data_IF_570963820742
#
_entry.id   IF_570963820742
#
_cell.length_a   1.000
_cell.length_b   1.000
_cell.length_c   1.000
_cell.angle_alpha   90.00
_cell.angle_beta   90.00
_cell.angle_gamma   90.00
#
_symmetry.space_group_name_H-M   'P 1'
#
loop_
_entity.id
_entity.type
_entity.pdbx_description
1 polymer ?
#
# COMPACT_ATOMS: atom_id res chain seq x y z
N UNK A 1 15.47 -12.09 -1.56
CA UNK A 1 15.24 -13.34 -0.58
C UNK A 1 14.52 -12.42 0.69
N UNK A 2 14.78 -11.56 1.19
CA UNK A 2 14.45 -11.49 2.98
C UNK A 2 13.33 -10.13 2.29
N UNK A 3 13.34 -9.02 1.57
CA UNK A 3 12.72 -8.35 1.18
C UNK A 3 11.16 -8.78 0.87
N UNK A 4 11.13 -10.09 0.06
CA UNK A 4 10.32 -10.91 -0.56
C UNK A 4 9.18 -11.31 0.62
N UNK A 5 9.85 -12.13 1.92
CA UNK A 5 9.40 -12.58 3.07
C UNK A 5 9.12 -11.57 3.94
N UNK A 6 9.62 -10.48 4.11
CA UNK A 6 8.80 -9.54 4.77
C UNK A 6 7.38 -8.73 4.27
N UNK A 7 7.67 -8.56 2.61
CA UNK A 7 6.27 -8.45 1.84
C UNK A 7 4.89 -9.69 2.28
N UNK A 8 5.56 -10.94 2.41
CA UNK A 8 4.90 -12.10 2.61
C UNK A 8 4.44 -11.75 4.14
N UNK A 9 5.32 -11.87 4.80
CA UNK A 9 4.36 -11.94 6.09
C UNK A 9 3.64 -10.55 6.44
N UNK A 10 3.58 -9.21 5.83
CA UNK A 10 3.00 -8.25 5.88
C UNK A 10 1.39 -8.30 5.60
N UNK A 11 1.40 -9.37 4.23
CA UNK A 11 -0.35 -9.83 3.49
C UNK A 11 -0.58 -10.82 4.78
N UNK A 12 0.10 -11.46 5.20
CA UNK A 12 -0.57 -12.52 6.62
C UNK A 12 -0.65 -12.06 7.44
N UNK A 13 -0.24 -10.71 8.06
CA UNK A 13 -0.56 -10.04 9.56
C UNK A 13 -1.36 -8.95 9.35
N UNK A 14 -1.70 -8.84 7.91
CA UNK A 14 -2.90 -7.78 7.92
C UNK A 14 -3.84 -8.47 6.61
N UNK A 15 -4.21 -9.74 7.68
CA UNK A 15 -5.49 -10.49 7.59
C UNK A 15 -6.52 -10.88 8.78
N UNK A 16 -6.69 -9.65 9.49
CA UNK A 16 -7.63 -9.96 10.23
C UNK A 16 -8.81 -10.30 9.77
N UNK A 17 -9.90 -10.73 10.37
CA UNK A 17 -11.06 -11.49 10.07
C UNK A 17 -12.08 -10.38 9.97
N UNK A 18 -12.00 -9.55 8.79
CA UNK A 18 -13.02 -8.50 8.70
C UNK A 18 -13.90 -9.06 7.19
N UNK A 19 -14.71 -9.82 7.40
CA UNK A 19 -16.05 -9.79 7.05
C UNK A 19 -15.54 -9.44 5.17
N UNK A 20 -15.24 -9.95 4.53
CA UNK A 20 -14.92 -9.97 2.91
C UNK A 20 -16.32 -10.24 2.54
N UNK A 21 -17.58 -10.45 3.15
CA UNK A 21 -18.99 -10.09 2.79
C UNK A 21 -19.88 -9.30 2.67
N UNK A 22 -19.07 -7.67 2.53
CA UNK A 22 -19.52 -6.29 2.31
C UNK A 22 -19.29 -5.57 1.42
N UNK A 23 -20.37 -5.84 -0.46
CA UNK A 23 -19.79 -5.19 -1.29
C UNK A 23 -19.59 -3.94 -1.38
N UNK A 24 -19.59 -3.00 -0.24
CA UNK A 24 -19.24 -1.82 0.00
C UNK A 24 -18.35 -1.31 -0.95
N UNK A 25 -18.23 -0.35 -2.00
CA UNK A 25 -17.36 0.49 -2.40
C UNK A 25 -16.14 1.20 -1.80
N UNK A 26 -16.84 1.34 -0.88
CA UNK A 26 -16.08 2.35 0.43
C UNK A 26 -14.52 0.83 0.96
N UNK A 27 -15.27 0.29 1.17
CA UNK A 27 -14.41 -1.23 1.74
C UNK A 27 -13.18 -1.26 0.58
N UNK A 28 -13.52 -1.69 -1.14
CA UNK A 28 -12.65 -1.75 -1.68
C UNK A 28 -11.81 -0.16 -1.58
N UNK A 29 -12.37 0.58 -1.67
CA UNK A 29 -11.17 2.02 -1.71
C UNK A 29 -10.44 1.65 -0.57
N UNK A 30 -10.74 1.55 1.10
CA UNK A 30 -10.33 1.94 2.31
C UNK A 30 -9.25 0.39 2.40
N UNK A 31 -9.20 -0.61 1.96
CA UNK A 31 -8.26 -1.86 1.80
C UNK A 31 -7.10 -1.47 0.75
N UNK A 32 -7.27 -1.28 -0.68
CA UNK A 32 -6.60 -1.17 -1.72
C UNK A 32 -6.05 0.12 -1.31
N UNK A 33 -6.32 1.59 -0.73
CA UNK A 33 -5.58 2.36 -0.25
C UNK A 33 -4.57 2.28 0.87
N UNK A 34 -4.95 1.29 2.04
CA UNK A 34 -3.73 0.81 3.01
C UNK A 34 -2.96 -0.25 2.14
N UNK A 35 -3.33 -1.18 0.94
CA UNK A 35 -2.14 -1.40 0.91
C UNK A 35 -1.13 -0.72 -0.16
N UNK A 36 -1.55 -0.05 -1.30
CA UNK A 36 -0.86 1.13 -1.76
C UNK A 36 0.24 1.87 -0.96
N UNK A 37 -0.65 2.59 0.30
CA UNK A 37 0.42 3.31 1.31
C UNK A 37 1.48 2.58 1.51
N UNK A 38 1.28 1.03 1.89
CA UNK A 38 2.37 0.23 2.74
C UNK A 38 3.27 -0.33 1.94
N UNK A 39 3.15 -0.65 0.68
CA UNK A 39 3.73 -1.33 -0.95
C UNK A 39 4.62 0.42 -0.18
N UNK A 40 4.19 1.70 -0.76
CA UNK A 40 5.09 2.86 -1.07
C UNK A 40 6.01 2.60 0.20
N UNK A 41 5.80 2.73 1.29
CA UNK A 41 6.46 3.17 2.29
C UNK A 41 7.66 1.82 2.25
N UNK A 42 7.22 0.66 2.24
CA UNK A 42 8.33 -0.33 2.04
C UNK A 42 8.95 0.29 0.58
N UNK A 43 8.80 0.08 -0.43
CA UNK A 43 9.67 0.91 -1.26
C UNK A 43 9.96 1.69 -1.04
N UNK A 44 9.96 2.84 -1.02
CA UNK A 44 10.51 4.26 -0.42
C UNK A 44 11.62 3.86 0.43
N UNK A 45 11.45 2.69 1.83
CA UNK A 45 13.09 2.85 2.17
C UNK A 45 13.57 1.58 1.57
N UNK A 46 13.32 0.62 0.90
CA UNK A 46 14.03 -0.56 0.62
C UNK A 46 14.22 -0.55 -1.34
N UNK A 47 13.61 0.34 -1.38
CA UNK A 47 13.77 0.21 -3.07
C UNK A 47 14.53 1.83 -3.96
N UNK A 48 16.21 1.67 -3.14
CA UNK A 48 17.06 2.44 -3.76
C UNK A 48 16.96 2.93 -5.02
N UNK A 49 16.71 1.68 -6.23
CA UNK A 49 16.36 2.29 -7.23
C UNK A 49 15.40 2.65 -8.37
N UNK A 50 14.10 2.60 -7.75
CA UNK A 50 13.22 3.10 -8.15
C UNK A 50 12.98 4.67 -8.02
N UNK A 51 12.72 5.53 -8.99
CA UNK A 51 12.25 7.19 -8.76
C UNK A 51 10.58 6.52 -8.85
N UNK A 52 10.49 7.96 -8.30
CA UNK A 52 8.83 8.14 -7.29
C UNK A 52 7.44 7.83 -7.99
N UNK A 53 7.71 8.33 -9.73
CA UNK A 53 6.99 7.61 -10.43
C UNK A 53 6.88 6.06 -10.71
N UNK A 54 8.11 5.32 -10.48
CA UNK A 54 8.24 3.77 -10.29
C UNK A 54 7.29 3.00 -9.17
N UNK A 55 7.77 3.56 -7.78
CA UNK A 55 7.19 3.48 -6.67
C UNK A 55 5.60 3.45 -6.33
N UNK A 56 5.10 4.59 -6.71
CA UNK A 56 3.83 4.66 -7.08
C UNK A 56 3.26 4.13 -7.92
N UNK A 57 3.81 3.55 -9.47
CA UNK A 57 3.29 2.50 -10.04
C UNK A 57 3.29 1.18 -9.46
N UNK A 58 4.23 0.87 -9.30
CA UNK A 58 4.54 -0.90 -8.61
C UNK A 58 3.51 -0.85 -7.20
N UNK A 59 3.00 0.43 -6.46
CA UNK A 59 2.46 -0.01 -5.41
C UNK A 59 1.36 0.22 -5.65
N UNK A 60 0.39 1.12 -6.44
CA UNK A 60 -0.44 1.11 -7.09
C UNK A 60 -0.90 -0.68 -7.81
N UNK A 61 -0.30 -1.30 -8.39
CA UNK A 61 -0.20 -2.77 -8.96
C UNK A 61 -0.10 -3.71 -7.53
N UNK A 62 0.77 -3.82 -6.90
CA UNK A 62 0.95 -4.72 -5.96
C UNK A 62 -0.50 -3.94 -5.16
N UNK A 63 -0.39 -3.27 -4.44
CA UNK A 63 -2.04 -2.75 -3.74
C UNK A 63 -3.20 -2.99 -4.58
N UNK A 64 -3.33 -3.15 -5.61
CA UNK A 64 -4.56 -3.60 -6.21
C UNK A 64 -5.10 -5.42 -6.26
N UNK A 65 -3.99 -5.71 -5.65
CA UNK A 65 -3.68 -7.14 -5.85
C UNK A 65 -5.04 -8.04 -5.21
N UNK A 66 -5.53 -7.34 -3.69
CA UNK A 66 -5.73 -7.85 -2.80
C UNK A 66 -7.21 -7.67 -3.36
N UNK A 67 -7.81 -6.44 -4.30
CA UNK A 67 -8.97 -6.29 -4.73
C UNK A 67 -9.66 -7.28 -5.92
N UNK A 68 -8.14 -7.40 -6.81
CA UNK A 68 -8.09 -8.37 -7.87
C UNK A 68 -8.20 -9.82 -7.64
N UNK A 69 -7.86 -10.17 -6.51
CA UNK A 69 -8.21 -11.11 -6.38
C UNK A 69 -9.09 -11.81 -5.52
N UNK A 70 -10.42 -10.81 -4.95
CA UNK A 70 -11.49 -10.45 -4.10
C UNK A 70 -12.28 -10.91 -5.51
N UNK A 71 -12.28 -9.95 -6.21
CA UNK A 71 -13.16 -9.98 -7.56
C UNK A 71 -13.16 -11.63 -8.71
N UNK A 72 -11.81 -11.95 -8.67
CA UNK A 72 -11.32 -12.99 -9.03
C UNK A 72 -12.33 -14.43 -8.45
N UNK A 73 -12.81 -14.05 -7.28
CA UNK A 73 -13.51 -15.45 -6.86
C UNK A 73 -14.57 -15.16 -6.41
N UNK A 74 -15.24 -14.12 -6.90
CA UNK A 74 -16.71 -13.49 -7.05
C UNK A 74 -17.14 -14.61 -7.96
N UNK A 75 -18.80 -14.53 -7.86
CA UNK A 75 -19.34 -15.07 -9.46
C UNK A 75 -19.44 -14.58 -10.45
N UNK A 76 -19.12 -13.63 -10.53
CA UNK A 76 -18.81 -12.48 -11.63
C UNK A 76 -17.93 -11.18 -10.97
N UNK A 77 -16.56 -11.33 -11.70
CA UNK A 77 -16.43 -9.75 -11.67
C UNK A 77 -16.76 -8.89 -12.09
N UNK A 78 -16.60 -7.59 -10.93
CA UNK A 78 -17.15 -6.16 -10.77
C UNK A 78 -15.77 -5.16 -11.73
N UNK A 79 -15.85 -5.14 -12.39
CA UNK A 79 -14.52 -4.09 -13.00
C UNK A 79 -15.54 -2.40 -12.36
N UNK A 80 -15.99 -2.09 -12.11
CA UNK A 80 -16.51 -1.23 -11.38
C UNK A 80 -15.51 -1.41 -9.87
N UNK A 81 -15.63 -2.10 -9.33
CA UNK A 81 -15.27 -2.49 -7.70
C UNK A 81 -13.45 -2.24 -7.75
N UNK A 82 -13.39 -3.49 -8.74
CA UNK A 82 -11.77 -3.37 -9.26
C UNK A 82 -11.02 -2.15 -9.69
N UNK A 83 -11.77 -1.09 -10.40
CA UNK A 83 -11.52 0.37 -10.99
C UNK A 83 -11.49 0.96 -9.12
N UNK A 84 -11.49 0.77 -8.20
CA UNK A 84 -12.20 1.42 -7.36
C UNK A 84 -10.55 1.33 -6.41
N UNK A 85 -10.79 -0.55 -6.68
CA UNK A 85 -9.17 -1.10 -5.56
C UNK A 85 -8.13 -0.29 -6.48
N UNK A 86 -8.03 0.26 -7.63
CA UNK A 86 -6.85 0.67 -8.49
C UNK A 86 -6.81 1.62 -7.59
N UNK A 87 -7.82 2.39 -7.76
CA UNK A 87 -7.67 4.19 -7.52
C UNK A 87 -7.57 4.61 -6.13
N UNK A 88 -7.90 3.48 -5.05
CA UNK A 88 -7.73 3.59 -3.83
C UNK A 88 -6.02 3.22 -3.73
N UNK A 89 -5.69 2.22 -4.36
CA UNK A 89 -4.39 1.77 -4.15
C UNK A 89 -3.15 3.04 -4.76
N UNK A 90 -3.70 3.39 -5.98
CA UNK A 90 -2.72 4.96 -5.99
C UNK A 90 -2.95 5.75 -5.05
N UNK A 91 -4.08 6.20 -4.65
CA UNK A 91 -4.34 6.76 -3.42
C UNK A 91 -3.69 7.02 -2.34
N UNK A 92 -3.00 5.68 -2.00
CA UNK A 92 -2.06 5.01 -1.08
C UNK A 92 -0.98 5.37 -0.98
N UNK A 93 -0.58 5.41 -2.39
CA UNK A 93 0.89 5.53 -2.90
C UNK A 93 1.64 6.87 -3.00
N UNK A 94 0.53 7.51 -3.44
CA UNK A 94 0.86 9.43 -3.33
C UNK A 94 0.59 9.55 -1.89
N UNK A 95 -0.06 8.96 -0.89
CA UNK A 95 -0.11 9.30 0.43
C UNK A 95 1.05 8.91 1.37
N UNK A 96 1.63 7.79 1.08
CA UNK A 96 3.03 7.38 1.21
C UNK A 96 3.86 8.21 0.79
N UNK A 97 4.14 8.26 -0.54
CA UNK A 97 5.46 9.19 -1.09
C UNK A 97 5.23 10.84 -0.56
N UNK A 98 3.98 11.10 -0.53
CA UNK A 98 3.96 12.86 0.04
C UNK A 98 4.64 12.66 1.29
N UNK A 99 4.28 11.68 2.49
CA UNK A 99 4.46 11.39 3.90
C UNK A 99 6.01 11.21 4.18
N UNK A 100 6.45 10.41 3.23
CA UNK A 100 7.92 9.99 3.60
C UNK A 100 8.71 10.98 2.35
N UNK A 101 8.48 11.57 1.56
CA UNK A 101 8.77 12.93 0.68
C UNK A 101 9.46 14.65 1.86
N UNK A 102 8.69 14.45 3.04
CA UNK A 102 8.41 15.10 3.58
C UNK A 102 8.72 14.71 5.18
N UNK A 103 9.07 13.52 5.16
CA UNK A 103 8.87 12.85 6.65
C UNK A 103 10.27 12.08 6.66
N UNK A 104 11.10 11.76 7.91
CA UNK A 104 11.94 10.28 7.58
C UNK A 104 11.78 10.08 9.02
N UNK A 105 10.87 8.96 9.44
CA UNK A 105 11.49 8.30 10.66
C UNK A 105 12.88 7.40 10.99
N UNK A 106 13.61 7.62 11.98
CA UNK A 106 14.93 6.74 12.01
C UNK A 106 14.70 6.29 13.78
N UNK A 107 15.27 4.87 13.71
CA UNK A 107 15.50 4.88 15.36
C UNK A 107 16.84 4.04 15.47
N UNK A 108 17.43 4.18 16.94
CA UNK A 108 19.21 4.40 17.00
C UNK A 108 18.51 4.00 18.75
N UNK A 109 19.18 2.85 19.32
CA UNK A 109 19.26 2.45 20.70
C UNK A 109 17.72 2.84 20.90
N UNK A 110 17.37 3.38 22.41
CA UNK A 110 16.18 3.42 22.86
C UNK A 110 15.57 5.04 22.50
N UNK A 111 16.27 5.29 21.68
CA UNK A 111 15.68 6.44 20.85
C UNK A 111 14.67 6.48 19.67
N UNK A 112 13.98 7.26 19.40
CA UNK A 112 12.89 7.63 18.18
C UNK A 112 13.11 9.09 17.35
N UNK A 113 13.63 8.62 16.12
CA UNK A 113 14.15 10.01 15.20
C UNK A 113 12.74 10.93 14.77
N UNK A 114 12.20 11.61 14.81
CA UNK A 114 11.00 11.79 14.02
C UNK A 114 11.93 13.14 13.25
N UNK A 115 12.30 13.58 11.74
CA UNK A 115 12.85 14.28 10.67
C UNK A 115 11.62 14.97 10.08
N UNK A 116 11.51 16.14 10.06
CA UNK A 116 10.51 16.88 8.96
C UNK A 116 11.56 17.67 8.00
N UNK A 117 11.55 17.34 6.93
CA UNK A 117 12.57 17.95 5.65
C UNK A 117 11.61 19.35 5.50
N UNK A 118 12.37 20.33 5.78
CA UNK A 118 11.29 21.48 4.89
C UNK A 118 12.43 21.43 3.38
N UNK A 119 11.36 21.96 2.41
CA UNK A 119 11.66 22.34 0.99
C UNK A 119 11.53 23.25 1.11
N UNK A 120 12.07 24.38 2.17
CA UNK A 120 12.29 25.68 1.81
C UNK A 120 13.15 26.57 2.16
#
# INVERSE_FOLDING_TARGET
MKTIIGLSLLLVVFSPSLSFADDSFTLHAAYSTTFGFLTDTLLFYQAENLNVGQRILVSTVVGSLPGLVKEATDEKFCYGDYAVDIGGAAIGALIGETLWGYMSVSASGDQFFIRLHNKF
#
